data_IF_843922220361
#
_entry.id   IF_843922220361
#
_cell.length_a   1.000
_cell.length_b   1.000
_cell.length_c   1.000
_cell.angle_alpha   90.00
_cell.angle_beta   90.00
_cell.angle_gamma   90.00
#
_symmetry.space_group_name_H-M   'P 1'
#
loop_
_entity.id
_entity.type
_entity.pdbx_description
1 polymer ?
#
# COMPACT_ATOMS: atom_id res chain seq x y z
N UNK A 1 16.99 -15.81 5.84
CA UNK A 1 17.27 -14.71 6.96
C UNK A 1 15.85 -14.27 8.08
N UNK A 2 16.56 -14.12 9.12
CA UNK A 2 15.02 -13.97 10.31
C UNK A 2 14.33 -12.96 10.91
N UNK A 3 13.17 -12.65 10.30
CA UNK A 3 12.61 -11.53 10.56
C UNK A 3 11.80 -11.27 12.32
N UNK A 4 12.58 -10.05 12.52
CA UNK A 4 12.41 -9.22 14.13
C UNK A 4 10.71 -9.02 14.34
N UNK A 5 9.97 -9.00 15.49
CA UNK A 5 8.61 -7.94 15.99
C UNK A 5 9.29 -6.55 15.26
N UNK A 6 10.03 -6.07 15.84
CA UNK A 6 10.35 -4.53 15.23
C UNK A 6 10.23 -4.32 13.72
N UNK A 7 10.81 -5.29 13.05
CA UNK A 7 10.53 -5.25 11.42
C UNK A 7 9.11 -5.34 11.01
N UNK A 8 8.12 -6.13 11.86
CA UNK A 8 6.84 -6.34 11.49
C UNK A 8 6.25 -5.38 11.86
N UNK A 9 6.49 -4.71 13.43
CA UNK A 9 6.03 -3.29 13.75
C UNK A 9 6.20 -2.24 12.73
N UNK A 10 7.33 -1.86 12.29
CA UNK A 10 7.57 -1.15 11.23
C UNK A 10 6.98 -1.17 9.71
N UNK A 11 6.93 -2.24 9.40
CA UNK A 11 6.03 -2.53 7.79
C UNK A 11 4.68 -2.30 8.26
N UNK A 12 3.98 -2.66 9.82
CA UNK A 12 2.77 -2.27 10.30
C UNK A 12 2.70 -1.21 9.95
N UNK A 13 3.54 -0.02 10.67
CA UNK A 13 3.25 1.32 10.52
C UNK A 13 3.51 1.98 9.29
N UNK A 14 4.14 1.30 8.41
CA UNK A 14 4.40 1.81 7.08
C UNK A 14 2.99 1.91 5.99
N UNK A 15 2.06 0.70 6.22
CA UNK A 15 0.84 0.44 5.57
C UNK A 15 -0.21 0.87 6.45
N UNK A 16 0.20 1.55 7.54
CA UNK A 16 -0.92 2.17 8.00
C UNK A 16 -1.84 1.13 9.26
N UNK A 17 -1.77 0.13 9.44
CA UNK A 17 -1.80 -1.15 9.99
C UNK A 17 -1.69 -1.13 11.75
N UNK A 18 -2.29 -1.08 12.28
CA UNK A 18 -2.50 -1.22 14.25
C UNK A 18 -2.89 -2.46 14.62
N UNK A 19 -1.99 -3.32 14.97
CA UNK A 19 -1.84 -4.39 15.75
C UNK A 19 -1.76 -4.54 17.23
N UNK A 20 -2.36 -5.52 18.07
CA UNK A 20 -1.82 -6.05 19.21
C UNK A 20 -1.20 -6.43 19.81
N UNK A 21 0.05 -6.25 20.62
CA UNK A 21 1.45 -6.89 21.20
C UNK A 21 1.04 -8.27 20.36
N UNK A 22 -0.21 -8.99 20.95
CA UNK A 22 -0.48 -10.40 21.43
C UNK A 22 -0.23 -10.95 19.69
N UNK A 23 -0.73 -10.08 18.27
CA UNK A 23 -1.17 -10.85 17.22
C UNK A 23 0.15 -10.15 16.53
N UNK A 24 1.26 -9.69 17.04
CA UNK A 24 2.70 -9.25 16.49
C UNK A 24 3.45 -10.69 16.65
N UNK A 25 3.06 -11.23 17.65
CA UNK A 25 4.06 -12.69 17.46
C UNK A 25 3.65 -13.48 16.54
N UNK A 26 2.50 -13.33 16.41
CA UNK A 26 1.87 -14.53 15.43
C UNK A 26 2.31 -13.70 13.68
N UNK A 27 2.24 -12.91 13.71
CA UNK A 27 2.29 -12.18 12.14
C UNK A 27 3.87 -12.47 12.19
N UNK A 28 4.83 -12.16 13.14
CA UNK A 28 6.33 -12.46 12.46
C UNK A 28 6.80 -14.04 12.66
N UNK A 29 6.11 -15.29 13.10
CA UNK A 29 6.16 -16.51 12.21
C UNK A 29 5.60 -16.42 11.07
N UNK A 30 4.53 -15.70 10.78
CA UNK A 30 3.73 -15.99 9.66
C UNK A 30 5.10 -15.14 7.89
N UNK A 31 5.41 -14.09 8.96
CA UNK A 31 6.33 -13.59 7.61
C UNK A 31 7.48 -14.34 7.75
N UNK A 32 7.62 -14.61 8.25
CA UNK A 32 9.05 -15.19 8.47
C UNK A 32 8.78 -16.58 7.55
N UNK A 33 7.93 -17.10 7.48
CA UNK A 33 7.64 -18.56 6.70
C UNK A 33 7.24 -18.14 5.32
N UNK A 34 6.96 -16.95 4.94
CA UNK A 34 6.54 -16.52 3.58
C UNK A 34 7.89 -15.63 2.82
N UNK A 35 8.75 -14.90 3.71
CA UNK A 35 10.09 -14.89 3.26
C UNK A 35 10.63 -15.79 2.57
N UNK A 36 10.92 -16.99 3.93
CA UNK A 36 11.50 -18.26 3.63
C UNK A 36 11.38 -18.96 2.73
N UNK A 37 9.89 -18.79 2.10
CA UNK A 37 9.08 -19.62 0.60
C UNK A 37 9.60 -18.29 -0.50
N UNK A 38 9.86 -17.33 -0.31
CA UNK A 38 10.47 -16.55 -1.35
C UNK A 38 12.00 -16.58 -1.51
N UNK A 39 12.60 -16.77 -0.55
CA UNK A 39 14.42 -17.22 -0.31
C UNK A 39 14.47 -18.50 -1.48
N UNK A 40 13.29 -19.41 -1.28
CA UNK A 40 13.56 -19.98 -2.80
C UNK A 40 14.09 -19.90 -3.96
N UNK A 41 13.69 -18.55 -4.43
CA UNK A 41 13.98 -18.08 -5.64
C UNK A 41 15.31 -17.62 -5.85
N UNK A 42 16.05 -17.25 -4.82
CA UNK A 42 17.46 -17.25 -4.94
C UNK A 42 18.30 -18.10 -5.70
N UNK A 43 17.89 -19.52 -5.60
CA UNK A 43 18.85 -20.65 -6.44
C UNK A 43 18.49 -20.84 -7.59
N UNK A 44 17.61 -20.02 -7.98
CA UNK A 44 17.79 -19.67 -9.51
C UNK A 44 18.71 -18.57 -9.99
N UNK A 45 19.38 -18.63 -10.98
CA UNK A 45 20.40 -17.47 -12.06
C UNK A 45 19.85 -17.08 -12.94
N UNK A 46 19.37 -15.56 -12.75
CA UNK A 46 18.47 -14.53 -13.21
C UNK A 46 19.99 -13.76 -14.01
N UNK A 47 20.79 -14.14 -14.20
CA UNK A 47 21.95 -13.27 -15.06
C UNK A 47 21.59 -12.92 -16.22
N UNK A 48 21.67 -12.14 -16.72
CA UNK A 48 21.39 -11.68 -18.12
C UNK A 48 19.91 -11.84 -18.52
N UNK A 49 19.19 -11.82 -17.52
CA UNK A 49 17.62 -11.95 -17.92
C UNK A 49 16.97 -10.46 -17.46
N UNK A 50 16.47 -10.17 -19.03
CA UNK A 50 15.39 -8.68 -18.35
C UNK A 50 14.09 -9.11 -17.75
N UNK A 51 13.89 -8.00 -17.02
CA UNK A 51 12.92 -7.87 -16.01
C UNK A 51 11.56 -7.48 -17.03
N UNK A 52 10.43 -8.66 -16.75
CA UNK A 52 9.40 -8.67 -17.15
C UNK A 52 8.19 -7.82 -15.88
N UNK A 53 8.10 -6.25 -16.91
CA UNK A 53 7.26 -5.36 -15.85
C UNK A 53 5.80 -5.32 -16.70
N UNK A 54 5.45 -5.86 -17.82
CA UNK A 54 4.28 -6.24 -18.39
C UNK A 54 4.14 -7.55 -19.31
N UNK A 55 3.27 -8.14 -18.87
CA UNK A 55 2.87 -9.53 -19.70
C UNK A 55 2.98 -9.93 -21.09
N UNK A 56 2.32 -8.39 -21.83
CA UNK A 56 2.36 -7.79 -23.26
C UNK A 56 3.27 -6.93 -23.55
N UNK A 57 3.67 -6.56 -24.33
CA UNK A 57 4.00 -5.20 -24.89
C UNK A 57 3.02 -4.19 -24.73
N UNK A 58 3.66 -2.95 -23.72
CA UNK A 58 2.95 -1.91 -23.82
C UNK A 58 3.69 -0.43 -24.45
N UNK A 59 3.16 -0.02 -25.53
CA UNK A 59 3.22 1.22 -26.03
C UNK A 59 2.78 2.07 -25.07
N UNK A 60 3.64 3.48 -25.14
CA UNK A 60 2.82 4.68 -24.67
C UNK A 60 1.34 5.03 -25.03
N UNK A 61 0.42 4.93 -24.17
CA UNK A 61 -1.16 5.32 -24.52
C UNK A 61 -1.14 6.50 -23.95
N UNK A 62 -1.24 7.55 -24.64
CA UNK A 62 -1.59 8.68 -24.45
C UNK A 62 -2.96 9.14 -24.79
N UNK A 63 -3.83 9.49 -23.75
CA UNK A 63 -4.95 10.58 -23.58
C UNK A 63 -4.70 11.43 -24.24
N UNK A 64 -5.85 12.38 -25.10
CA UNK A 64 -5.94 13.61 -25.47
C UNK A 64 -6.76 14.13 -24.61
N UNK A 65 -5.39 15.48 -24.77
CA UNK A 65 -6.11 16.61 -24.11
C UNK A 65 -7.09 17.47 -24.02
N UNK A 66 -8.38 16.80 -23.58
CA UNK A 66 -10.15 17.21 -24.02
C UNK A 66 -10.58 17.05 -22.84
N UNK A 67 -11.00 18.30 -22.62
CA UNK A 67 -12.02 18.60 -21.13
C UNK A 67 -13.72 17.53 -21.24
N UNK A 68 -14.00 16.69 -20.09
CA UNK A 68 -15.01 16.24 -19.85
C UNK A 68 -15.48 16.71 -19.18
N UNK A 69 -16.87 16.82 -18.92
CA UNK A 69 -17.96 16.78 -17.35
C UNK A 69 -17.54 15.94 -16.64
N UNK A 70 -17.52 16.97 -15.80
CA UNK A 70 -17.10 16.16 -14.27
C UNK A 70 -18.59 15.39 -13.49
N UNK A 71 -17.98 14.46 -12.80
CA UNK A 71 -19.45 13.37 -12.21
C UNK A 71 -19.88 14.21 -11.66
N UNK A 72 -21.14 14.15 -10.75
CA UNK A 72 -22.16 14.80 -10.27
C UNK A 72 -21.76 14.82 -9.25
N UNK A 73 -21.45 15.69 -7.79
CA UNK A 73 -20.94 15.82 -6.40
C UNK A 73 -21.87 15.19 -5.55
N UNK A 74 -22.87 15.01 -5.49
CA UNK A 74 -24.21 14.40 -4.65
C UNK A 74 -23.73 13.26 -4.57
N UNK A 75 -23.50 12.40 -5.99
CA UNK A 75 -23.08 10.83 -6.88
C UNK A 75 -21.73 10.84 -5.41
N UNK A 76 -20.74 11.61 -5.79
CA UNK A 76 -19.29 11.56 -5.82
C UNK A 76 -19.36 11.23 -4.11
N UNK A 77 -20.32 11.92 -3.14
CA UNK A 77 -20.47 11.90 -1.85
C UNK A 77 -21.00 11.12 -1.10
N UNK A 78 -21.75 9.79 -2.11
CA UNK A 78 -22.62 8.94 -1.57
C UNK A 78 -22.23 7.90 -0.07
N UNK A 79 -20.99 7.57 -0.41
CA UNK A 79 -20.28 7.22 0.31
C UNK A 79 -19.42 7.76 1.47
N UNK A 80 -19.41 8.83 1.63
CA UNK A 80 -18.54 10.13 2.48
C UNK A 80 -19.37 10.09 3.42
N UNK A 81 -18.63 9.13 4.51
CA UNK A 81 -18.91 9.17 5.95
C UNK A 81 -19.18 10.50 7.01
N UNK A 82 -18.11 11.66 6.70
CA UNK A 82 -18.60 12.81 7.36
C UNK A 82 -18.24 14.09 6.62
N UNK A 83 -19.55 15.01 6.19
CA UNK A 83 -19.07 16.20 5.21
C UNK A 83 -19.56 17.23 5.59
N UNK A 84 -18.76 18.65 5.15
CA UNK A 84 -19.05 19.71 5.87
C UNK A 84 -18.82 20.93 4.71
N UNK A 85 -19.52 21.79 4.12
CA UNK A 85 -19.39 22.62 3.48
C UNK A 85 -19.10 22.01 1.98
N UNK A 86 -19.67 20.63 1.65
CA UNK A 86 -19.04 20.63 0.36
C UNK A 86 -17.99 19.63 0.29
N UNK A 87 -17.20 20.00 1.73
CA UNK A 87 -15.87 18.65 1.44
C UNK A 87 -16.00 17.70 2.40
N UNK A 88 -14.88 16.63 2.27
CA UNK A 88 -14.68 15.53 2.97
C UNK A 88 -14.51 16.15 4.09
N UNK A 89 -15.16 15.83 5.10
CA UNK A 89 -14.34 16.28 6.12
C UNK A 89 -13.09 14.80 7.53
N UNK A 90 -11.95 15.57 7.36
CA UNK A 90 -11.13 14.59 7.82
C UNK A 90 -10.17 15.32 9.03
N UNK A 91 -9.83 14.42 10.31
CA UNK A 91 -8.64 15.59 10.91
C UNK A 91 -7.57 15.91 10.82
N UNK A 92 -7.42 17.23 11.18
CA UNK A 92 -6.27 18.03 11.12
C UNK A 92 -5.20 17.48 11.44
N UNK A 93 -4.04 17.63 10.07
CA UNK A 93 -2.61 16.90 10.41
C UNK A 93 -1.93 18.45 11.19
N UNK A 94 -1.61 17.55 12.14
CA UNK A 94 -0.74 19.07 13.17
C UNK A 94 0.50 17.92 13.38
N UNK A 95 1.43 19.07 12.86
CA UNK A 95 2.63 18.80 13.08
C UNK A 95 2.89 18.00 14.16
N UNK A 96 2.87 16.61 14.64
CA UNK A 96 3.31 16.40 16.22
C UNK A 96 4.49 15.04 15.96
N UNK A 97 5.06 15.31 15.10
CA UNK A 97 5.99 13.43 15.18
C UNK A 97 5.43 12.43 14.57
N UNK A 98 4.28 12.29 14.25
CA UNK A 98 3.26 11.35 13.59
C UNK A 98 3.11 12.19 12.51
N UNK A 99 3.08 11.72 11.31
CA UNK A 99 2.23 11.95 10.05
C UNK A 99 1.55 10.57 9.67
N UNK A 100 0.33 11.46 9.92
CA UNK A 100 -1.01 10.74 9.93
C UNK A 100 -0.89 9.09 9.44
N UNK A 101 -0.47 8.53 10.49
CA UNK A 101 -0.51 6.61 10.57
C UNK A 101 -0.98 5.95 11.56
#
# INVERSE_FOLDING_TARGET
MAITESEVKHVAKLSKLAFKDSEIAHFTEQMDQIIGMVEQLEAIDTTGVPITTHALETVNVMRLDVATEGTDRNELFKNVKTEKDGLIQVPAIMDNGEAGA
#
